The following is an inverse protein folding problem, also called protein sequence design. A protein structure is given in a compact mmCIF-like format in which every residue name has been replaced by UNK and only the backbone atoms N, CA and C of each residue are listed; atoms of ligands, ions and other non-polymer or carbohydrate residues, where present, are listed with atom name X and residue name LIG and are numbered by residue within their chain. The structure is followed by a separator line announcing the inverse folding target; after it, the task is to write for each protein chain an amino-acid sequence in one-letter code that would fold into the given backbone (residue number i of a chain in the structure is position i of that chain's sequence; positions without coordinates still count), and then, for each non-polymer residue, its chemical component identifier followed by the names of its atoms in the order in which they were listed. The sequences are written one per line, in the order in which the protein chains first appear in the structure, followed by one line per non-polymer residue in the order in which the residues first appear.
data_IF_330752231465
#
_entry.id   IF_330752231465
#
_cell.length_a   1.000
_cell.length_b   1.000
_cell.length_c   1.000
_cell.angle_alpha   90.00
_cell.angle_beta   90.00
_cell.angle_gamma   90.00
#
_symmetry.space_group_name_H-M   'P 1'
#
loop_
_entity.id
_entity.type
_entity.pdbx_description
1 polymer ?
#
# COMPACT_ATOMS: atom_id res chain seq x y z
N UNK A 1 45.38 -2.39 -20.47
CA UNK A 1 43.82 -2.52 -20.43
C UNK A 1 43.01 -3.32 -19.96
N UNK A 2 43.29 -4.94 -19.73
CA UNK A 2 42.61 -6.26 -19.40
C UNK A 2 42.79 -5.91 -17.89
N UNK A 3 43.62 -5.23 -17.22
CA UNK A 3 43.45 -5.28 -15.66
C UNK A 3 43.32 -4.14 -15.10
N UNK A 4 42.73 -2.68 -15.71
CA UNK A 4 42.03 -2.03 -15.80
C UNK A 4 40.64 -1.80 -15.59
N UNK A 5 40.31 -2.77 -16.51
CA UNK A 5 39.05 -3.00 -16.82
C UNK A 5 38.22 -4.33 -15.68
N UNK A 6 38.71 -5.47 -15.28
CA UNK A 6 38.92 -5.73 -14.38
C UNK A 6 38.94 -5.57 -13.41
N UNK A 7 40.13 -4.47 -12.66
CA UNK A 7 39.39 -3.68 -11.38
C UNK A 7 38.62 -2.75 -11.15
N UNK A 8 38.06 -1.95 -12.21
CA UNK A 8 36.78 -1.11 -12.34
C UNK A 8 35.35 -1.82 -12.20
N UNK A 9 35.86 -2.87 -13.24
CA UNK A 9 34.47 -4.11 -12.78
C UNK A 9 33.80 -4.29 -11.17
N UNK A 10 35.12 -4.89 -10.57
CA UNK A 10 35.37 -5.09 -9.36
C UNK A 10 34.82 -4.26 -8.37
N UNK A 11 35.76 -2.93 -8.62
CA UNK A 11 34.55 -1.89 -7.81
C UNK A 11 33.47 -1.35 -7.74
N UNK A 12 32.89 -1.20 -9.20
CA UNK A 12 31.41 -1.58 -9.96
C UNK A 12 30.74 -2.40 -8.81
N UNK A 13 31.00 -4.07 -8.50
CA UNK A 13 30.23 -4.54 -8.01
C UNK A 13 29.93 -4.74 -6.11
N UNK A 14 31.53 -4.16 -5.98
CA UNK A 14 31.65 -3.73 -4.52
C UNK A 14 30.95 -2.49 -4.25
N UNK A 15 30.66 -1.73 -4.84
CA UNK A 15 29.31 -0.66 -4.82
C UNK A 15 28.14 -1.00 -4.99
N UNK A 16 27.50 -2.22 -6.06
CA UNK A 16 26.19 -2.26 -6.33
C UNK A 16 26.04 -2.87 -4.87
N UNK A 17 26.68 -4.19 -4.58
CA UNK A 17 26.71 -5.10 -3.33
C UNK A 17 26.66 -4.04 -2.40
N UNK A 18 27.38 -2.60 -2.03
CA UNK A 18 26.67 -2.44 -0.60
C UNK A 18 25.37 -1.24 -0.96
N UNK A 19 25.73 -0.97 -1.94
CA UNK A 19 23.59 -0.20 -1.98
C UNK A 19 23.14 -1.33 -1.94
N UNK A 20 22.87 -2.67 -2.27
CA UNK A 20 21.55 -3.94 -1.74
C UNK A 20 21.79 -3.68 -0.94
N UNK A 21 22.90 -4.41 -0.11
CA UNK A 21 22.75 -4.31 1.28
C UNK A 21 21.96 -3.29 2.19
N UNK A 22 22.20 -1.94 1.93
CA UNK A 22 22.08 -1.20 2.90
C UNK A 22 20.33 -0.75 2.52
N UNK A 23 19.74 -1.31 0.95
CA UNK A 23 18.48 -0.81 0.54
C UNK A 23 17.49 -1.99 -0.07
N UNK A 24 17.77 -3.12 0.88
CA UNK A 24 16.97 -4.01 1.02
C UNK A 24 15.08 -3.86 1.06
N UNK A 25 15.33 -3.12 1.65
CA UNK A 25 13.48 -2.29 1.81
C UNK A 25 13.24 -1.53 1.04
N UNK A 26 13.82 -1.30 -0.29
CA UNK A 26 13.74 -0.18 -1.17
C UNK A 26 12.13 -0.59 -2.31
N UNK A 27 10.99 0.43 -1.95
CA UNK A 27 9.44 0.21 -2.63
C UNK A 27 9.81 0.13 -4.79
N UNK A 28 11.00 0.47 -4.45
CA UNK A 28 11.41 0.42 -6.49
C UNK A 28 12.15 -1.09 -6.63
N UNK A 29 12.55 -1.76 -5.66
CA UNK A 29 13.14 -2.89 -6.04
C UNK A 29 12.06 -4.24 -5.44
N UNK A 30 10.70 -4.13 -5.70
CA UNK A 30 9.69 -4.71 -4.94
C UNK A 30 9.83 -6.17 -5.35
N UNK A 31 9.98 -6.03 -6.79
CA UNK A 31 10.00 -6.98 -7.86
C UNK A 31 11.05 -7.86 -7.80
N UNK A 32 12.11 -7.43 -7.18
CA UNK A 32 12.82 -8.76 -7.43
C UNK A 32 13.30 -8.88 -6.15
N UNK A 33 12.26 -8.52 -5.09
CA UNK A 33 12.46 -8.75 -3.48
C UNK A 33 12.74 -10.11 -3.12
N UNK A 34 11.48 -11.17 -4.05
CA UNK A 34 11.49 -12.36 -3.76
C UNK A 34 13.23 -12.97 -4.24
N UNK A 35 14.10 -12.67 -4.25
CA UNK A 35 15.32 -13.44 -4.92
C UNK A 35 16.45 -12.26 -4.31
N UNK A 36 16.21 -11.11 -3.88
CA UNK A 36 17.20 -10.56 -2.79
C UNK A 36 18.23 -10.98 -2.13
N UNK A 37 17.88 -11.56 -1.36
CA UNK A 37 19.13 -12.77 -0.63
C UNK A 37 19.36 -13.67 -1.52
N UNK A 38 19.00 -14.32 -2.30
CA UNK A 38 19.78 -14.88 -3.49
C UNK A 38 20.66 -14.37 -4.12
N UNK A 39 20.63 -13.50 -4.83
CA UNK A 39 21.22 -12.29 -6.03
C UNK A 39 22.17 -11.61 -4.66
N UNK A 40 22.04 -11.06 -3.72
CA UNK A 40 23.06 -10.98 -2.98
C UNK A 40 24.04 -11.76 -2.05
N UNK A 41 23.73 -13.16 -2.57
CA UNK A 41 24.41 -14.48 -2.01
C UNK A 41 25.58 -14.37 -3.16
N UNK A 42 24.69 -14.80 -4.19
CA UNK A 42 25.79 -14.97 -5.83
C UNK A 42 26.09 -13.76 -5.79
N UNK A 43 26.04 -12.65 -5.67
CA UNK A 43 27.15 -11.63 -5.69
C UNK A 43 28.34 -11.55 -4.49
N UNK A 44 28.10 -12.02 -3.69
CA UNK A 44 29.27 -11.99 -2.79
C UNK A 44 30.18 -12.81 -2.95
N UNK A 45 29.93 -14.16 -3.23
CA UNK A 45 30.37 -15.27 -3.93
C UNK A 45 31.05 -15.06 -5.05
N UNK A 46 30.85 -14.05 -5.91
CA UNK A 46 31.22 -13.87 -7.06
C UNK A 46 32.52 -12.95 -6.67
N UNK A 47 32.01 -12.10 -5.82
CA UNK A 47 33.11 -10.72 -5.14
C UNK A 47 34.69 -11.64 -4.51
N UNK A 48 34.20 -12.48 -3.97
CA UNK A 48 34.93 -13.46 -3.18
C UNK A 48 36.00 -14.59 -4.28
N UNK A 49 35.28 -14.85 -5.38
CA UNK A 49 36.04 -15.56 -6.24
C UNK A 49 36.88 -15.08 -7.05
N UNK A 50 36.25 -13.61 -7.57
CA UNK A 50 37.45 -12.31 -7.86
C UNK A 50 38.60 -11.56 -7.02
N UNK A 51 37.99 -11.65 -6.33
CA UNK A 51 39.35 -11.14 -4.85
C UNK A 51 40.52 -12.45 -4.80
N UNK A 52 39.97 -13.68 -5.19
CA UNK A 52 40.92 -14.95 -5.27
C UNK A 52 41.91 -14.52 -6.31
N UNK A 53 41.20 -13.96 -7.43
CA UNK A 53 42.08 -14.01 -8.69
C UNK A 53 42.85 -12.94 -9.11
N UNK A 54 42.96 -11.55 -7.70
CA UNK A 54 43.63 -10.44 -7.37
C UNK A 54 45.02 -10.65 -7.69
N UNK A 55 46.03 -10.44 -8.67
CA UNK A 55 47.57 -10.08 -7.82
C UNK A 55 48.06 -10.00 -6.58
N UNK A 56 47.63 -8.26 -6.44
CA UNK A 56 48.02 -7.67 -5.29
C UNK A 56 47.24 -8.15 -4.48
N UNK A 57 47.93 -9.19 -3.24
CA UNK A 57 47.94 -9.46 -2.15
C UNK A 57 46.96 -8.81 -1.01
N UNK A 58 46.98 -7.65 -1.10
CA UNK A 58 46.06 -6.44 -0.12
C UNK A 58 45.11 -5.91 -1.00
N UNK A 59 45.10 -6.02 -2.46
CA UNK A 59 43.42 -5.39 -2.97
C UNK A 59 43.01 -6.92 -2.28
N UNK A 60 43.14 -8.55 -2.65
CA UNK A 60 42.26 -9.56 -2.19
C UNK A 60 42.26 -9.53 -0.92
N UNK A 61 42.85 -8.97 0.00
CA UNK A 61 42.62 -8.65 1.41
C UNK A 61 41.46 -8.23 1.78
N UNK A 62 41.33 -6.81 1.52
CA UNK A 62 40.95 -6.08 1.55
C UNK A 62 39.21 -6.22 0.78
N UNK A 63 39.31 -7.13 -0.35
CA UNK A 63 38.32 -6.88 -0.65
C UNK A 63 37.13 -8.24 0.04
N UNK A 64 38.17 -9.41 0.06
CA UNK A 64 37.63 -10.18 1.59
C UNK A 64 36.82 -9.91 2.38
N UNK A 65 37.46 -9.21 2.86
CA UNK A 65 37.34 -8.37 4.33
C UNK A 65 35.94 -7.74 4.49
N UNK A 66 35.76 -6.77 3.16
CA UNK A 66 34.79 -6.30 3.07
C UNK A 66 33.65 -6.85 2.54
N UNK A 67 33.69 -7.89 1.77
CA UNK A 67 32.88 -9.07 1.40
C UNK A 67 32.07 -9.78 2.62
N UNK A 68 32.83 -9.93 3.40
CA UNK A 68 32.54 -10.81 4.82
C UNK A 68 32.09 -9.98 5.75
N UNK A 69 32.64 -8.40 5.69
CA UNK A 69 31.79 -7.23 6.86
C UNK A 69 30.46 -7.41 5.64
N UNK A 70 29.98 -7.18 4.79
CA UNK A 70 28.91 -6.71 4.25
C UNK A 70 27.86 -8.41 4.38
N UNK A 71 28.47 -9.57 4.06
CA UNK A 71 27.63 -11.03 4.49
C UNK A 71 26.80 -10.61 5.91
N UNK A 72 28.39 -10.25 7.23
CA UNK A 72 27.80 -10.05 8.35
C UNK A 72 26.32 -9.26 8.48
N UNK A 73 26.44 -8.14 8.26
CA UNK A 73 25.70 -7.19 8.17
C UNK A 73 23.86 -7.49 7.61
N UNK A 74 24.18 -7.94 6.85
CA UNK A 74 23.14 -8.41 6.54
C UNK A 74 22.37 -9.66 7.30
N UNK A 75 23.21 -10.81 7.63
CA UNK A 75 23.01 -11.92 7.99
C UNK A 75 22.30 -11.79 9.56
N UNK A 76 22.80 -10.53 10.09
CA UNK A 76 22.58 -10.01 11.42
C UNK A 76 21.35 -9.21 11.60
N UNK A 77 21.14 -8.32 10.22
CA UNK A 77 19.87 -7.94 9.89
C UNK A 77 19.05 -8.87 9.58
N UNK A 78 19.07 -10.01 9.12
CA UNK A 78 17.78 -10.80 8.40
C UNK A 78 18.00 -11.46 10.15
N UNK A 79 18.67 -12.05 10.69
CA UNK A 79 18.79 -12.89 12.07
C UNK A 79 17.78 -11.96 13.21
N UNK A 80 17.78 -10.76 13.25
CA UNK A 80 17.32 -10.18 13.91
C UNK A 80 15.43 -10.06 13.27
N UNK A 81 15.03 -9.58 11.69
CA UNK A 81 13.83 -9.44 12.07
C UNK A 81 13.50 -10.74 11.93
N UNK A 82 14.08 -11.88 11.53
CA UNK A 82 12.96 -13.30 11.21
C UNK A 82 13.02 -13.86 12.86
N UNK A 83 13.55 -13.38 14.10
CA UNK A 83 13.24 -13.25 15.27
C UNK A 83 12.14 -12.89 15.90
N UNK A 84 12.19 -11.27 15.47
CA UNK A 84 10.87 -10.99 15.68
C UNK A 84 9.83 -10.70 14.76
N UNK A 85 9.84 -11.37 14.06
CA UNK A 85 9.08 -11.89 13.06
C UNK A 85 8.01 -13.28 13.94
N UNK A 86 9.04 -14.02 14.10
CA UNK A 86 8.51 -15.27 15.04
C UNK A 86 8.01 -14.83 16.81
N UNK A 87 8.18 -13.44 17.28
CA UNK A 87 7.92 -13.11 18.12
C UNK A 87 6.56 -12.49 18.15
N UNK A 88 6.39 -11.52 17.02
CA UNK A 88 4.97 -11.32 16.80
C UNK A 88 4.22 -12.60 16.14
N UNK A 89 4.01 -13.52 15.29
CA UNK A 89 3.56 -14.93 15.18
C UNK A 89 3.40 -15.84 15.86
N UNK A 90 3.84 -15.82 17.09
CA UNK A 90 3.62 -16.88 18.18
C UNK A 90 2.97 -15.85 19.21
N UNK A 91 2.74 -14.47 19.35
CA UNK A 91 1.31 -13.89 19.97
C UNK A 91 1.42 -14.26 21.46
N UNK A 92 2.75 -14.34 22.05
CA UNK A 92 2.87 -14.86 23.55
C UNK A 92 2.31 -14.08 24.74
N UNK A 93 2.05 -12.99 24.30
CA UNK A 93 1.93 -11.57 25.28
C UNK A 93 0.74 -10.83 25.10
N UNK A 94 -0.02 -11.22 23.58
CA UNK A 94 -1.09 -10.17 23.33
C UNK A 94 -0.94 -8.69 23.06
N UNK A 95 0.70 -8.30 23.06
CA UNK A 95 1.08 -7.40 23.54
C UNK A 95 1.06 -6.53 21.97
N UNK A 96 0.58 -7.09 20.71
CA UNK A 96 0.49 -6.71 19.70
C UNK A 96 -0.88 -6.29 19.29
N UNK A 97 -1.89 -7.03 20.09
CA UNK A 97 -3.35 -6.88 19.25
C UNK A 97 -3.72 -5.71 19.10
N UNK A 98 -3.33 -4.23 20.24
CA UNK A 98 -3.56 -3.11 19.95
C UNK A 98 -3.38 -2.88 18.73
N UNK A 99 -2.39 -2.63 18.22
CA UNK A 99 -1.82 -2.39 17.18
C UNK A 99 -2.33 -2.90 16.09
N UNK A 100 -2.48 -4.20 15.83
CA UNK A 100 -3.10 -5.31 14.71
C UNK A 100 -4.37 -4.87 14.71
N UNK A 101 -5.15 -4.22 15.32
CA UNK A 101 -6.57 -4.02 15.50
C UNK A 101 -6.39 -2.95 14.12
N UNK A 102 -5.53 -2.10 13.92
CA UNK A 102 -5.59 -0.84 12.94
C UNK A 102 -4.46 -1.43 11.34
N UNK A 103 -4.45 -2.35 11.77
CA UNK A 103 -3.26 -3.25 10.46
C UNK A 103 -4.42 -3.86 9.18
N UNK A 104 -4.47 -3.45 8.12
CA UNK A 104 -4.83 -4.24 7.18
C UNK A 104 -3.86 -4.22 6.09
N UNK A 105 -3.58 -5.79 5.84
CA UNK A 105 -2.18 -6.33 5.31
C UNK A 105 -2.56 -6.93 4.27
N UNK A 106 -1.52 -6.65 3.50
CA UNK A 106 -0.97 -7.90 2.03
C UNK A 106 -0.45 -9.18 2.59
N UNK A 107 -0.60 -10.28 1.77
CA UNK A 107 0.10 -11.24 1.93
C UNK A 107 0.78 -11.90 1.14
N UNK A 108 1.39 -12.99 1.37
CA UNK A 108 1.83 -14.30 0.37
C UNK A 108 1.73 -15.86 0.86
N UNK A 109 1.89 -15.67 2.32
CA UNK A 109 1.67 -17.19 3.08
C UNK A 109 0.47 -17.28 4.08
N UNK A 110 -0.36 -18.22 3.53
CA UNK A 110 -1.60 -18.52 3.74
C UNK A 110 -1.41 -19.11 5.43
N UNK A 111 -0.61 -19.89 5.71
CA UNK A 111 0.00 -20.62 7.29
C UNK A 111 0.20 -19.44 7.80
N UNK A 112 1.34 -18.50 7.33
CA UNK A 112 1.64 -16.91 7.77
C UNK A 112 0.33 -15.99 8.55
N UNK A 113 -0.53 -16.17 7.47
CA UNK A 113 -1.77 -15.26 7.90
C UNK A 113 -2.85 -15.55 8.23
N UNK A 114 -2.97 -17.24 8.42
CA UNK A 114 -3.91 -17.55 9.56
C UNK A 114 -2.83 -17.12 11.13
N UNK A 115 -1.97 -17.41 11.15
CA UNK A 115 -1.75 -17.07 12.39
C UNK A 115 -1.63 -15.63 12.86
N UNK A 116 -1.31 -14.24 11.61
CA UNK A 116 -1.63 -13.35 11.92
C UNK A 116 -3.36 -12.97 12.22
N UNK A 117 -4.41 -13.55 11.22
CA UNK A 117 -5.62 -13.92 11.85
C UNK A 117 -6.16 -13.82 13.20
N UNK A 118 -5.72 -15.01 13.66
CA UNK A 118 -5.99 -14.95 15.72
C UNK A 118 -5.08 -14.17 16.28
N UNK A 119 -3.72 -13.21 15.46
CA UNK A 119 -3.50 -12.36 16.44
C UNK A 119 -4.30 -10.93 16.60
N UNK A 120 -4.88 -10.83 15.76
CA UNK A 120 -5.99 -9.85 16.10
C UNK A 120 -5.79 -8.84 14.34
N UNK A 121 -4.99 -8.90 13.71
CA UNK A 121 -4.91 -7.53 12.58
C UNK A 121 -6.48 -7.61 12.10
N UNK A 122 -6.90 -6.18 11.64
CA UNK A 122 -7.69 -5.52 11.09
C UNK A 122 -8.53 -6.13 10.25
N UNK A 123 -7.73 -6.49 9.18
CA UNK A 123 -8.10 -6.88 7.77
C UNK A 123 -6.74 -7.61 7.13
N UNK A 124 -6.96 -7.87 5.70
CA UNK A 124 -6.38 -7.90 4.44
C UNK A 124 -6.91 -7.92 3.22
N UNK A 125 -5.57 -7.83 2.49
CA UNK A 125 -5.72 -6.90 1.13
C UNK A 125 -5.19 -7.93 0.04
N UNK A 126 -6.42 -8.28 -0.61
CA UNK A 126 -6.29 -9.36 -1.94
C UNK A 126 -5.62 -8.64 -3.05
N UNK A 127 -4.89 -8.85 -3.65
CA UNK A 127 -3.89 -8.77 -5.10
C UNK A 127 -4.37 -9.79 -5.96
N UNK A 128 -3.61 -9.22 -7.25
CA UNK A 128 -3.47 -10.58 -7.89
C UNK A 128 -2.66 -11.57 -7.70
N UNK A 129 -1.45 -11.12 -6.80
CA UNK A 129 -0.57 -12.38 -6.47
C UNK A 129 -1.54 -13.34 -5.80
N UNK A 130 -2.87 -12.64 -4.80
CA UNK A 130 -3.21 -13.55 -4.07
C UNK A 130 -4.19 -14.51 -4.69
N UNK A 131 -4.93 -14.51 -5.50
CA UNK A 131 -5.55 -14.89 -7.11
C UNK A 131 -4.90 -15.87 -7.42
N UNK A 132 -3.47 -16.21 -8.10
CA UNK A 132 -2.99 -16.96 -8.96
C UNK A 132 -3.13 -18.50 -8.62
N UNK A 133 -3.74 -19.42 -9.33
CA UNK A 133 -3.61 -20.80 -8.93
C UNK A 133 -5.09 -21.04 -8.29
N UNK A 134 -5.79 -19.95 -7.67
CA UNK A 134 -6.75 -20.24 -6.83
C UNK A 134 -8.26 -20.71 -7.91
N UNK A 135 -9.23 -20.85 -7.54
CA UNK A 135 -10.52 -20.80 -8.19
C UNK A 135 -10.96 -20.31 -7.53
N UNK A 136 -12.59 -19.15 -7.83
CA UNK A 136 -13.19 -18.98 -6.57
C UNK A 136 -13.99 -19.54 -5.59
N UNK A 137 -13.89 -20.86 -5.85
CA UNK A 137 -14.39 -21.55 -4.68
C UNK A 137 -13.15 -21.80 -3.41
N UNK A 138 -12.31 -21.56 -4.05
CA UNK A 138 -11.13 -22.25 -3.23
C UNK A 138 -10.38 -20.85 -2.61
N UNK A 139 -10.68 -19.54 -3.10
CA UNK A 139 -10.52 -18.37 -2.33
C UNK A 139 -11.58 -17.62 -1.36
N UNK A 140 -12.93 -18.45 -1.51
CA UNK A 140 -13.89 -18.19 -1.10
C UNK A 140 -13.59 -19.07 0.67
N UNK A 141 -13.76 -20.42 0.22
CA UNK A 141 -13.26 -21.13 1.39
C UNK A 141 -12.02 -20.90 2.35
N UNK A 142 -11.04 -20.36 1.63
CA UNK A 142 -9.96 -19.97 2.51
C UNK A 142 -10.23 -18.63 3.45
N UNK A 143 -11.36 -17.20 2.76
CA UNK A 143 -11.54 -16.44 3.44
C UNK A 143 -12.27 -16.61 4.71
N UNK A 144 -13.46 -17.76 4.07
CA UNK A 144 -14.75 -18.03 5.27
C UNK A 144 -13.72 -18.84 6.51
N UNK A 145 -12.62 -19.93 5.88
CA UNK A 145 -12.31 -20.28 7.29
C UNK A 145 -11.31 -19.30 8.28
N UNK A 146 -10.50 -18.73 7.31
CA UNK A 146 -10.36 -17.23 8.43
C UNK A 146 -10.96 -16.32 8.97
N UNK A 147 -12.60 -16.41 8.64
CA UNK A 147 -13.71 -15.80 9.58
C UNK A 147 -14.04 -17.08 10.75
N UNK A 148 -13.88 -17.90 10.49
CA UNK A 148 -14.22 -18.69 11.51
C UNK A 148 -12.99 -18.99 12.56
N UNK A 149 -12.11 -18.70 12.31
CA UNK A 149 -11.37 -18.98 13.05
C UNK A 149 -11.01 -17.52 14.12
N UNK A 150 -11.42 -16.85 13.65
CA UNK A 150 -11.62 -15.00 14.18
C UNK A 150 -12.67 -15.28 15.03
N UNK A 151 -13.79 -16.19 14.37
CA UNK A 151 -15.71 -15.98 15.45
C UNK A 151 -14.93 -17.33 17.00
N UNK A 152 -13.94 -18.50 16.45
CA UNK A 152 -13.61 -18.82 17.66
C UNK A 152 -13.01 -18.72 18.58
N UNK A 153 -11.73 -17.46 17.87
CA UNK A 153 -10.93 -16.67 19.05
C UNK A 153 -11.78 -15.21 19.27
N UNK A 154 -12.81 -15.08 19.10
CA UNK A 154 -13.68 -13.81 19.91
C UNK A 154 -13.20 -12.34 19.20
N UNK A 155 -12.85 -12.90 17.97
CA UNK A 155 -12.51 -11.33 17.51
C UNK A 155 -13.20 -11.14 16.66
N UNK A 156 -13.63 -9.65 16.22
CA UNK A 156 -13.73 -9.03 15.25
C UNK A 156 -14.01 -9.70 13.80
N UNK A 157 -15.06 -9.77 12.75
CA UNK A 157 -14.77 -9.91 11.91
C UNK A 157 -13.47 -9.48 10.88
N UNK A 158 -12.65 -10.64 10.29
CA UNK A 158 -11.37 -9.76 9.25
C UNK A 158 -12.30 -9.13 8.04
N UNK A 159 -11.85 -7.88 8.33
CA UNK A 159 -11.87 -7.18 6.70
C UNK A 159 -11.19 -7.56 6.05
N UNK A 160 -12.08 -7.94 4.78
CA UNK A 160 -11.27 -8.39 3.37
C UNK A 160 -11.46 -7.31 2.36
N UNK A 161 -10.70 -6.56 2.02
CA UNK A 161 -10.05 -5.74 1.18
C UNK A 161 -9.75 -6.11 -0.41
N UNK A 162 -9.97 -5.23 -1.63
CA UNK A 162 -9.41 -5.33 -2.79
C UNK A 162 -9.78 -4.29 -3.41
N UNK A 163 -8.79 -3.51 -4.20
CA UNK A 163 -9.09 -3.18 -5.37
C UNK A 163 -10.04 -3.50 -6.65
N UNK A 164 -11.11 -3.34 -6.93
CA UNK A 164 -11.97 -3.33 -8.02
C UNK A 164 -12.54 -2.93 -8.55
N UNK A 165 -11.70 -1.50 -9.55
CA UNK A 165 -12.19 -0.43 -9.35
C UNK A 165 -12.85 -0.16 -11.28
N UNK A 166 -12.71 -1.83 -11.58
CA UNK A 166 -13.02 -2.18 -13.27
C UNK A 166 -11.75 -1.18 -13.98
N UNK A 167 -11.40 -1.60 -15.40
CA UNK A 167 -10.66 -1.63 -16.02
C UNK A 167 -9.41 -1.78 -15.87
N UNK A 168 -8.15 -1.55 -16.17
CA UNK A 168 -6.63 -1.94 -15.28
C UNK A 168 -7.07 -2.33 -14.35
N UNK A 169 -7.40 -1.55 -13.42
CA UNK A 169 -7.12 -1.57 -11.91
C UNK A 169 -8.72 -2.71 -10.92
N UNK A 170 -8.38 -4.32 -11.69
CA UNK A 170 -9.30 -4.97 -11.59
C UNK A 170 -8.39 -6.42 -10.88
N UNK A 171 -8.27 -6.48 -9.55
CA UNK A 171 -7.22 -7.22 -8.47
C UNK A 171 -7.83 -8.37 -8.53
N UNK A 172 -9.21 -8.75 -8.70
CA UNK A 172 -9.43 -10.29 -9.00
C UNK A 172 -10.10 -10.73 -9.65
N UNK A 173 -9.93 -9.57 -10.76
CA UNK A 173 -9.73 -10.42 -12.46
C UNK A 173 -8.68 -11.36 -12.39
N UNK A 174 -8.91 -12.95 -13.48
CA UNK A 174 -9.93 -12.94 -14.00
C UNK A 174 -11.40 -13.79 -13.04
N UNK A 175 -10.70 -13.84 -11.72
CA UNK A 175 -11.90 -14.62 -11.23
C UNK A 175 -13.48 -14.11 -10.78
N UNK A 176 -12.98 -12.57 -10.77
CA UNK A 176 -14.24 -12.35 -11.08
C UNK A 176 -14.35 -11.29 -12.49
N UNK A 177 -15.62 -11.44 -13.06
CA UNK A 177 -14.97 -10.48 -14.27
C UNK A 177 -14.82 -9.27 -14.46
N UNK A 178 -14.08 -8.89 -15.04
CA UNK A 178 -13.69 -7.44 -15.66
C UNK A 178 -14.39 -6.75 -16.15
N UNK A 179 -15.19 -5.56 -15.13
CA UNK A 179 -15.85 -4.69 -15.96
C UNK A 179 -15.03 -3.49 -16.54
N UNK A 180 -15.80 -2.63 -17.26
CA UNK A 180 -15.10 -1.51 -17.74
C UNK A 180 -14.59 -0.57 -16.59
N UNK A 181 -14.27 0.71 -16.90
CA UNK A 181 -14.02 1.77 -15.61
C UNK A 181 -15.17 2.01 -15.34
N UNK A 182 -15.45 2.33 -14.53
CA UNK A 182 -16.96 3.36 -14.14
C UNK A 182 -17.63 4.30 -14.87
N UNK A 183 -15.96 5.51 -15.18
CA UNK A 183 -16.90 6.62 -16.47
C UNK A 183 -16.76 6.40 -17.59
N UNK A 184 -16.90 4.97 -17.86
CA UNK A 184 -17.11 4.27 -19.68
C UNK A 184 -18.31 3.79 -19.38
N UNK A 185 -18.16 2.86 -18.25
CA UNK A 185 -19.80 1.95 -18.25
C UNK A 185 -20.97 2.65 -18.20
N UNK A 186 -20.81 4.14 -17.43
CA UNK A 186 -21.67 5.71 -17.65
C UNK A 186 -21.65 6.07 -18.63
N UNK A 187 -20.47 6.05 -19.42
CA UNK A 187 -20.89 7.10 -20.22
C UNK A 187 -21.47 5.66 -21.86
N UNK A 188 -21.44 4.89 -21.51
CA UNK A 188 -21.78 3.64 -22.27
C UNK A 188 -23.12 3.55 -22.06
N UNK A 189 -24.40 4.35 -21.07
CA UNK A 189 -25.92 4.23 -20.75
C UNK A 189 -26.09 2.91 -19.55
N UNK A 190 -24.43 2.19 -18.84
CA UNK A 190 -24.96 1.56 -17.59
C UNK A 190 -25.06 2.40 -16.91
N UNK A 191 -26.35 2.35 -16.02
CA UNK A 191 -26.82 2.75 -14.51
C UNK A 191 -25.49 2.65 -13.39
N UNK A 192 -24.61 3.80 -13.33
CA UNK A 192 -23.85 3.73 -11.79
C UNK A 192 -24.31 2.64 -10.95
N UNK A 193 -25.60 3.09 -10.39
CA UNK A 193 -25.93 2.17 -9.54
C UNK A 193 -26.14 0.36 -9.08
N UNK A 194 -26.37 0.27 -10.63
CA UNK A 194 -26.59 -1.02 -11.09
C UNK A 194 -25.39 -1.93 -11.58
N UNK A 195 -24.43 -0.81 -11.91
CA UNK A 195 -22.98 -1.34 -11.90
C UNK A 195 -21.92 -1.92 -10.62
N UNK A 196 -22.39 -0.92 -9.56
CA UNK A 196 -22.03 -0.89 -8.12
C UNK A 196 -22.80 -1.80 -7.60
N UNK A 197 -23.76 -2.16 -7.90
CA UNK A 197 -24.52 -3.72 -7.30
C UNK A 197 -23.77 -5.01 -7.95
N UNK A 198 -24.04 -4.79 -9.30
CA UNK A 198 -23.38 -6.25 -9.70
C UNK A 198 -21.92 -6.77 -9.40
N UNK A 199 -21.20 -5.88 -9.53
CA UNK A 199 -20.00 -5.17 -8.70
C UNK A 199 -19.61 -6.08 -7.06
N UNK A 200 -20.70 -5.19 -6.30
CA UNK A 200 -20.82 -5.73 -4.97
C UNK A 200 -21.41 -7.11 -4.83
N UNK A 201 -21.97 -7.81 -5.32
CA UNK A 201 -22.90 -8.90 -5.75
C UNK A 201 -21.53 -9.96 -5.37
N UNK A 202 -20.96 -9.79 -6.89
CA UNK A 202 -19.52 -10.88 -7.13
C UNK A 202 -18.55 -10.92 -5.91
N UNK A 203 -18.42 -9.67 -5.29
CA UNK A 203 -17.44 -9.17 -4.25
C UNK A 203 -17.99 -9.80 -2.95
N UNK A 204 -19.19 -9.55 -3.05
CA UNK A 204 -19.75 -9.88 -1.38
C UNK A 204 -19.58 -11.33 -1.51
N UNK A 205 -20.14 -12.36 -2.27
CA UNK A 205 -19.86 -13.65 -2.88
C UNK A 205 -18.82 -14.35 -2.55
N UNK A 206 -17.74 -13.36 -2.84
CA UNK A 206 -16.40 -13.86 -2.49
C UNK A 206 -16.02 -13.63 -1.13
N UNK A 207 -17.09 -13.04 -0.38
CA UNK A 207 -16.60 -12.75 1.40
C UNK A 207 -15.49 -11.45 1.27
N UNK A 208 -15.36 -10.56 0.18
CA UNK A 208 -15.00 -9.08 0.27
C UNK A 208 -15.85 -8.21 1.15
N UNK A 209 -15.42 -7.36 2.05
CA UNK A 209 -15.83 -6.70 2.47
C UNK A 209 -15.81 -4.89 2.61
N UNK A 210 -14.73 -4.91 1.80
CA UNK A 210 -14.38 -2.97 1.25
C UNK A 210 -13.78 -3.70 0.20
N UNK A 211 -14.84 -2.36 -0.99
CA UNK A 211 -13.79 -1.95 -2.19
C UNK A 211 -13.11 -1.28 -2.04
N UNK A 212 -11.67 -0.81 -2.37
CA UNK A 212 -11.24 0.58 -2.44
C UNK A 212 -11.40 0.99 -4.11
N UNK A 213 -12.89 1.45 -3.94
CA UNK A 213 -13.40 1.91 -5.24
C UNK A 213 -14.20 2.85 -4.50
N UNK A 214 -15.05 3.67 -5.17
CA UNK A 214 -14.63 4.24 -6.79
C UNK A 214 -13.19 5.40 -6.62
N UNK A 215 -12.49 5.65 -7.87
CA UNK A 215 -11.95 6.78 -7.93
C UNK A 215 -12.50 8.06 -7.98
N UNK A 216 -12.15 9.32 -6.90
CA UNK A 216 -13.36 10.01 -6.80
C UNK A 216 -12.55 11.50 -7.49
N UNK A 217 -11.59 11.40 -7.52
CA UNK A 217 -10.20 12.56 -8.16
C UNK A 217 -10.98 12.76 -9.00
N UNK A 218 -10.87 14.35 -9.63
CA UNK A 218 -11.02 15.28 -10.34
C UNK A 218 -10.14 14.54 -11.68
N UNK A 219 -10.49 14.47 -13.05
CA UNK A 219 -9.64 14.26 -14.07
C UNK A 219 -8.63 15.26 -14.16
N UNK A 220 -7.04 15.33 -14.70
CA UNK A 220 -6.18 16.34 -14.90
C UNK A 220 -6.23 17.24 -15.92
N UNK A 221 -6.69 18.22 -15.74
CA UNK A 221 -6.51 19.03 -17.10
C UNK A 221 -5.19 19.10 -17.78
N UNK A 222 -4.34 18.80 -17.33
CA UNK A 222 -3.18 18.58 -17.83
C UNK A 222 -2.97 17.30 -18.51
N UNK A 223 -2.09 16.81 -19.76
CA UNK A 223 -1.68 15.22 -20.16
C UNK A 223 -0.78 15.32 -18.94
N UNK A 224 -0.98 13.69 -18.57
CA UNK A 224 0.02 13.11 -17.61
C UNK A 224 1.04 13.23 -17.99
N UNK A 225 1.81 13.56 -16.45
CA UNK A 225 3.67 13.53 -16.63
C UNK A 225 4.18 12.27 -17.30
N UNK A 226 5.26 12.42 -17.80
CA UNK A 226 6.51 11.22 -18.63
C UNK A 226 6.55 10.08 -17.48
N UNK A 227 6.64 10.75 -15.79
CA UNK A 227 6.86 9.91 -14.80
C UNK A 227 5.65 9.00 -14.53
N UNK A 228 4.44 9.36 -14.44
CA UNK A 228 3.53 9.13 -14.07
C UNK A 228 3.19 8.21 -14.44
N UNK A 229 3.52 6.92 -14.19
CA UNK A 229 3.53 5.11 -14.55
C UNK A 229 2.98 4.37 -13.85
N UNK A 230 2.09 4.56 -12.95
CA UNK A 230 1.28 3.84 -12.15
C UNK A 230 0.07 4.09 -11.77
N UNK A 231 -0.10 5.68 -11.35
CA UNK A 231 -1.14 6.46 -10.83
C UNK A 231 -2.43 6.37 -11.43
N UNK A 232 -2.21 6.63 -13.31
CA UNK A 232 -2.95 6.78 -14.59
C UNK A 232 -4.24 7.41 -14.06
N UNK A 233 -3.97 8.20 -13.04
CA UNK A 233 -5.65 9.31 -12.70
C UNK A 233 -6.25 9.89 -13.80
N UNK A 234 -5.13 10.12 -15.34
CA UNK A 234 -6.13 10.81 -16.28
C UNK A 234 -7.07 9.54 -16.99
N UNK A 235 -6.83 8.29 -16.77
CA UNK A 235 -7.85 6.78 -17.11
C UNK A 235 -8.74 6.46 -16.25
N UNK A 236 -8.29 6.85 -14.74
CA UNK A 236 -9.13 6.33 -13.80
C UNK A 236 -10.33 7.12 -13.46
N UNK A 237 -10.09 8.36 -13.27
CA UNK A 237 -10.95 9.19 -12.95
C UNK A 237 -11.91 9.97 -14.12
N UNK A 238 -13.03 9.92 -13.59
CA UNK A 238 -14.98 10.32 -13.52
C UNK A 238 -14.84 11.26 -14.68
N UNK A 239 -14.52 12.28 -14.12
CA UNK A 239 -15.00 13.44 -15.18
C UNK A 239 -13.59 14.67 -14.14
N UNK A 240 -13.35 15.83 -14.70
CA UNK A 240 -13.19 17.30 -13.91
C UNK A 240 -13.82 18.05 -13.60
N UNK A 241 -15.15 17.37 -13.68
CA UNK A 241 -16.37 18.54 -13.10
C UNK A 241 -16.58 17.87 -11.73
N UNK A 242 -16.69 18.52 -10.65
CA UNK A 242 -16.81 18.06 -9.47
C UNK A 242 -18.37 17.64 -9.12
N UNK A 243 -19.21 18.02 -9.69
CA UNK A 243 -20.81 17.37 -10.09
C UNK A 243 -21.00 16.60 -10.63
N UNK A 244 -19.73 16.11 -11.77
CA UNK A 244 -20.46 15.10 -12.40
C UNK A 244 -19.78 13.82 -11.73
N UNK A 245 -18.38 13.99 -11.54
CA UNK A 245 -18.22 13.04 -10.46
C UNK A 245 -18.77 12.57 -9.27
N UNK A 246 -19.80 13.41 -8.16
CA UNK A 246 -20.66 13.05 -7.47
C UNK A 246 -21.88 12.36 -7.92
N UNK A 247 -22.35 12.99 -9.24
CA UNK A 247 -23.57 12.16 -9.93
C UNK A 247 -23.58 11.07 -10.41
N UNK A 248 -22.15 10.47 -10.74
CA UNK A 248 -21.85 9.20 -11.16
C UNK A 248 -21.47 8.58 -10.28
N UNK A 249 -20.56 8.92 -9.11
CA UNK A 249 -20.12 8.00 -8.16
C UNK A 249 -21.12 7.75 -7.05
N UNK A 250 -22.25 8.66 -6.27
CA UNK A 250 -22.87 8.87 -5.42
C UNK A 250 -23.42 7.01 -5.83
N UNK A 251 -24.44 7.27 -6.96
CA UNK A 251 -25.44 5.97 -7.18
C UNK A 251 -24.47 4.84 -6.96
N UNK A 252 -23.22 4.93 -7.64
CA UNK A 252 -22.49 3.68 -7.59
C UNK A 252 -21.99 3.32 -6.40
N UNK A 253 -21.72 3.73 -5.40
CA UNK A 253 -21.54 3.40 -3.71
C UNK A 253 -22.38 3.17 -3.45
N UNK A 254 -23.53 3.71 -3.48
CA UNK A 254 -24.94 2.72 -2.57
C UNK A 254 -25.40 1.53 -3.37
N UNK A 255 -25.00 1.56 -4.41
CA UNK A 255 -24.81 0.24 -5.10
C UNK A 255 -23.99 -0.77 -4.32
N UNK A 256 -22.64 -0.45 -4.32
CA UNK A 256 -22.09 -1.62 -3.74
C UNK A 256 -22.48 -1.84 -2.43
N UNK A 257 -23.18 -0.64 -1.54
CA UNK A 257 -23.28 -0.76 0.01
C UNK A 257 -24.91 -1.43 -0.24
N UNK A 258 -25.55 -1.23 -0.95
CA UNK A 258 -26.82 -2.30 -1.11
C UNK A 258 -26.24 -3.33 -1.27
N UNK A 259 -25.38 -3.70 -1.72
CA UNK A 259 -24.97 -5.16 -2.05
C UNK A 259 -23.50 -6.17 -0.97
N UNK A 260 -23.46 -5.33 0.34
CA UNK A 260 -22.87 -5.39 1.69
C UNK A 260 -21.72 -5.34 1.93
N UNK A 261 -20.96 -4.45 0.63
CA UNK A 261 -19.47 -4.27 0.52
C UNK A 261 -19.41 -2.63 0.70
N UNK A 262 -18.43 -1.76 1.38
CA UNK A 262 -18.06 -1.07 1.41
C UNK A 262 -17.55 -0.17 0.31
N UNK A 263 -17.41 0.95 0.33
CA UNK A 263 -16.72 1.65 -0.83
C UNK A 263 -15.72 2.33 0.02
N UNK A 264 -14.59 2.59 -0.50
CA UNK A 264 -14.27 3.62 -0.24
C UNK A 264 -13.47 4.92 -1.48
N UNK A 265 -13.77 6.21 -0.83
CA UNK A 265 -13.19 7.10 -1.88
C UNK A 265 -11.65 7.51 -1.74
N UNK A 266 -11.74 7.59 -3.13
CA UNK A 266 -10.26 8.01 -3.18
C UNK A 266 -9.42 8.73 -4.16
N UNK A 267 -8.58 9.38 -4.19
CA UNK A 267 -7.32 9.57 -3.06
C UNK A 267 -7.16 10.77 -2.71
N UNK A 268 -8.07 11.10 -1.31
CA UNK A 268 -7.93 12.12 -0.48
C UNK A 268 -6.69 13.09 -0.91
N UNK A 269 -6.67 14.35 -0.94
CA UNK A 269 -8.04 15.62 -1.27
C UNK A 269 -7.78 15.57 -2.60
N UNK A 270 -7.63 14.94 -3.35
CA UNK A 270 -7.39 14.72 -4.63
C UNK A 270 -6.10 14.39 -5.82
N UNK A 271 -5.87 13.51 -6.65
CA UNK A 271 -4.62 13.49 -7.28
C UNK A 271 -4.61 13.64 -8.53
N UNK A 272 -5.82 14.81 -9.09
CA UNK A 272 -5.98 15.46 -10.58
C UNK A 272 -5.30 16.38 -10.62
N UNK A 273 -4.71 17.57 -9.61
CA UNK A 273 -3.62 18.70 -9.94
C UNK A 273 -2.50 18.18 -9.83
N UNK A 274 -2.24 16.65 -9.16
CA UNK A 274 -0.45 15.99 -9.29
C UNK A 274 0.15 15.82 -10.61
N UNK A 275 1.66 16.02 -10.56
CA UNK A 275 2.15 15.44 -11.78
C UNK A 275 2.95 14.34 -11.01
N UNK A 276 3.53 14.40 -10.08
CA UNK A 276 4.31 13.11 -9.51
C UNK A 276 3.63 12.12 -9.33
N UNK A 277 4.08 10.93 -9.68
CA UNK A 277 3.57 9.82 -9.05
C UNK A 277 3.60 9.27 -7.51
N UNK A 278 2.70 9.57 -6.84
CA UNK A 278 3.03 9.16 -5.48
C UNK A 278 3.57 7.75 -5.10
N UNK A 279 3.38 6.65 -5.87
CA UNK A 279 4.09 5.48 -5.63
C UNK A 279 5.57 5.54 -5.68
N UNK A 280 5.99 6.08 -6.35
CA UNK A 280 7.37 6.37 -6.53
C UNK A 280 8.21 8.26 -5.43
N UNK A 281 7.09 9.21 -5.46
CA UNK A 281 7.77 10.20 -5.15
C UNK A 281 6.69 10.99 -4.29
N UNK A 282 7.57 11.75 -3.35
CA UNK A 282 6.92 12.60 -2.46
C UNK A 282 6.20 13.74 -3.53
N UNK A 283 4.93 13.61 -3.65
CA UNK A 283 4.28 15.25 -4.06
C UNK A 283 3.48 16.10 -3.31
N UNK A 284 3.53 17.06 -3.69
CA UNK A 284 2.65 18.71 -3.24
C UNK A 284 1.72 19.30 -3.87
N UNK A 285 0.98 19.85 -3.05
CA UNK A 285 -0.40 20.38 -3.58
C UNK A 285 -0.32 21.71 -2.78
N UNK A 286 0.11 22.74 -3.73
CA UNK A 286 0.28 24.00 -3.72
C UNK A 286 -0.50 24.81 -4.44
N UNK A 287 -2.28 24.02 -3.61
CA UNK A 287 -3.57 25.58 -3.85
C UNK A 287 -4.32 25.97 -2.55
N UNK A 288 -4.55 26.74 -2.53
CA UNK A 288 -5.40 27.03 -1.38
C UNK A 288 -6.48 26.31 -0.73
N UNK A 289 -6.85 26.23 0.30
CA UNK A 289 -8.16 25.20 0.93
C UNK A 289 -9.17 25.51 0.34
N UNK A 290 -9.47 27.11 0.32
CA UNK A 290 -11.26 27.35 -0.44
C UNK A 290 -11.11 27.05 -2.06
N UNK A 291 -10.08 27.13 -2.88
CA UNK A 291 -10.08 26.54 -4.20
C UNK A 291 -10.63 25.02 -3.70
N UNK A 292 -9.92 24.31 -3.02
CA UNK A 292 -9.69 23.04 -2.79
C UNK A 292 -11.44 22.22 -2.47
N UNK A 293 -12.11 23.05 -1.51
CA UNK A 293 -13.41 23.28 -0.49
C UNK A 293 -14.34 23.16 -1.76
N UNK A 294 -14.02 24.24 -3.01
CA UNK A 294 -14.99 24.60 -3.56
C UNK A 294 -14.70 23.15 -5.09
N UNK A 295 -13.96 22.47 -5.16
CA UNK A 295 -13.71 21.71 -6.50
C UNK A 295 -13.47 20.56 -5.82
N UNK A 296 -11.98 19.64 -5.41
CA UNK A 296 -10.95 18.86 -5.66
C UNK A 296 -11.79 17.98 -4.48
N UNK A 297 -12.52 18.75 -2.83
CA UNK A 297 -12.98 18.11 -1.92
C UNK A 297 -14.68 17.67 -2.08
N UNK A 298 -14.96 18.58 -3.15
CA UNK A 298 -16.75 18.62 -2.89
C UNK A 298 -16.89 16.87 -3.59
N UNK A 299 -16.14 16.33 -4.27
CA UNK A 299 -16.88 14.51 -4.61
C UNK A 299 -16.43 13.69 -2.78
N UNK A 300 -15.42 13.75 -2.23
CA UNK A 300 -15.14 13.65 -0.97
C UNK A 300 -16.37 13.79 -0.15
N UNK A 301 -16.83 15.04 -0.09
CA UNK A 301 -17.56 15.82 1.40
C UNK A 301 -19.08 15.47 0.96
N UNK A 302 -19.40 15.21 -0.29
CA UNK A 302 -20.13 14.93 -0.48
C UNK A 302 -21.35 13.88 -0.24
N UNK A 303 -20.27 12.78 -1.27
CA UNK A 303 -20.63 11.74 -1.27
C UNK A 303 -20.92 10.88 0.26
N UNK A 304 -19.51 11.08 1.23
CA UNK A 304 -19.13 10.72 2.57
C UNK A 304 -20.73 11.18 3.32
N UNK A 305 -21.38 12.63 3.14
CA UNK A 305 -22.26 13.02 3.45
C UNK A 305 -23.39 11.94 4.27
N UNK A 306 -23.82 10.95 3.01
CA UNK A 306 -24.93 10.47 2.59
C UNK A 306 -24.85 8.71 2.53
N UNK A 307 -23.43 8.35 2.51
CA UNK A 307 -23.00 7.36 2.70
C UNK A 307 -22.23 6.59 3.57
N UNK A 308 -21.72 5.44 4.01
CA UNK A 308 -21.10 4.59 4.85
C UNK A 308 -19.73 4.09 4.47
N UNK A 309 -19.22 4.89 3.25
CA UNK A 309 -18.12 4.57 2.32
C UNK A 309 -16.70 4.93 3.33
N UNK A 310 -15.76 4.78 3.23
CA UNK A 310 -14.58 4.96 3.42
C UNK A 310 -14.11 6.05 2.58
N UNK A 311 -12.92 6.40 3.48
CA UNK A 311 -12.08 7.63 2.74
C UNK A 311 -10.61 7.12 3.02
N UNK A 312 -10.08 7.40 1.49
CA UNK A 312 -8.42 6.90 1.96
C UNK A 312 -8.02 7.83 1.60
N UNK A 313 -6.46 8.21 2.25
CA UNK A 313 -5.94 9.41 2.57
C UNK A 313 -4.65 8.79 1.21
N UNK A 314 -4.31 9.97 0.44
CA UNK A 314 -3.21 10.02 -0.23
C UNK A 314 -1.97 10.06 0.78
N UNK A 315 -0.58 9.97 0.43
CA UNK A 315 -0.01 10.68 0.90
C UNK A 315 0.90 12.44 0.33
N UNK A 316 0.25 12.56 0.13
CA UNK A 316 0.47 14.61 -0.74
C UNK A 316 0.77 15.17 0.33
N UNK A 317 1.25 16.15 -0.21
CA UNK A 317 1.62 17.39 1.32
C UNK A 317 0.91 18.28 0.58
N UNK A 318 -0.28 18.87 1.54
CA UNK A 318 -0.97 20.22 1.18
C UNK A 318 -0.44 21.12 2.08
N UNK A 319 0.33 21.42 1.22
CA UNK A 319 1.30 23.30 1.49
C UNK A 319 0.63 24.25 2.49
N UNK A 320 -0.89 24.39 2.27
CA UNK A 320 -1.66 25.34 2.43
C UNK A 320 -2.10 24.69 4.28
N UNK A 321 -1.91 23.62 4.78
CA UNK A 321 -2.67 23.13 6.13
C UNK A 321 -1.29 22.68 6.86
N UNK A 322 -0.52 21.98 6.23
CA UNK A 322 0.36 21.49 6.72
C UNK A 322 2.31 21.41 5.60
N UNK A 323 3.12 22.05 5.29
CA UNK A 323 3.87 22.12 4.46
C UNK A 323 5.11 20.90 4.75
N UNK A 324 5.14 20.37 5.84
CA UNK A 324 5.82 19.21 6.51
C UNK A 324 5.67 18.27 6.29
N UNK A 325 4.52 17.70 7.25
CA UNK A 325 4.06 16.43 6.88
C UNK A 325 2.64 15.89 6.00
N UNK A 326 3.57 15.05 5.33
CA UNK A 326 2.24 13.90 4.24
C UNK A 326 0.87 13.93 5.02
N UNK A 327 -0.37 14.56 4.45
CA UNK A 327 -1.74 13.79 4.95
C UNK A 327 -1.96 13.09 6.09
N UNK A 328 -1.30 11.62 5.35
CA UNK A 328 -1.36 10.60 6.44
C UNK A 328 -0.64 10.95 7.68
N UNK A 329 -0.17 11.97 8.10
CA UNK A 329 1.42 11.66 8.87
C UNK A 329 0.75 13.43 9.63
N UNK A 330 -0.30 14.15 8.83
CA UNK A 330 -0.28 15.22 9.26
C UNK A 330 -1.32 15.28 10.09
N UNK A 331 -1.47 15.40 11.77
CA UNK A 331 -2.63 16.15 12.75
C UNK A 331 -3.57 17.04 12.16
N UNK A 332 -2.69 17.84 11.50
CA UNK A 332 -3.29 19.40 11.32
C UNK A 332 -4.21 18.86 10.38
N UNK A 333 -3.81 17.80 9.40
CA UNK A 333 -4.83 17.95 8.21
C UNK A 333 -6.07 16.25 8.54
N UNK A 334 -5.74 15.81 9.37
CA UNK A 334 -6.92 14.23 9.79
C UNK A 334 -7.66 15.47 11.04
N UNK A 335 -6.91 15.82 11.78
CA UNK A 335 -7.92 16.74 13.08
C UNK A 335 -8.42 17.46 12.43
N UNK A 336 -7.32 18.32 12.08
CA UNK A 336 -8.36 20.02 11.99
C UNK A 336 -8.94 20.34 10.78
N UNK A 337 -8.57 19.34 9.80
CA UNK A 337 -9.17 19.74 7.88
C UNK A 337 -10.13 18.68 7.96
N UNK A 338 -10.19 17.30 8.10
CA UNK A 338 -11.08 16.38 7.89
C UNK A 338 -12.03 16.22 8.72
N UNK A 339 -11.04 16.53 10.21
CA UNK A 339 -12.85 15.86 11.30
C UNK A 339 -13.54 17.11 11.34
N UNK A 340 -12.40 18.08 11.77
CA UNK A 340 -13.32 19.08 12.60
C UNK A 340 -13.59 20.33 11.42
N UNK A 341 -13.10 20.79 10.13
CA UNK A 341 -13.28 21.70 9.30
C UNK A 341 -14.45 21.17 8.12
N UNK A 342 -14.46 19.59 7.85
CA UNK A 342 -14.90 19.39 6.81
C UNK A 342 -16.20 17.91 7.27
N UNK A 343 -16.12 17.99 8.62
CA UNK A 343 -17.41 17.03 9.47
C UNK A 343 -16.78 15.84 9.17
N UNK A 344 -16.22 15.10 8.56
CA UNK A 344 -16.24 13.93 7.80
C UNK A 344 -16.08 13.06 9.34
N UNK A 345 -17.04 12.91 9.75
CA UNK A 345 -17.10 11.06 10.74
C UNK A 345 -16.62 9.45 10.02
N UNK A 346 -16.75 9.57 8.37
CA UNK A 346 -16.55 8.21 7.62
C UNK A 346 -14.85 7.36 8.25
N UNK A 347 -14.83 6.02 8.36
CA UNK A 347 -13.57 5.61 8.36
C UNK A 347 -12.71 6.20 7.11
N UNK A 348 -11.61 6.17 8.31
CA UNK A 348 -10.61 7.02 7.27
C UNK A 348 -9.30 5.44 7.57
N UNK A 349 -8.90 5.49 5.92
CA UNK A 349 -7.40 4.86 5.72
C UNK A 349 -6.68 4.95 5.42
N UNK A 350 -5.25 5.05 5.29
CA UNK A 350 -3.87 5.06 4.34
C UNK A 350 -4.18 4.75 3.24
N UNK A 351 -3.32 5.26 2.10
CA UNK A 351 -2.70 4.49 1.15
C UNK A 351 -1.76 3.94 1.47
N UNK A 352 -1.00 2.98 0.68
CA UNK A 352 -0.14 1.96 1.14
C UNK A 352 1.36 2.66 1.61
N UNK A 353 1.23 2.49 2.94
CA UNK A 353 3.03 2.51 3.73
C UNK A 353 3.47 2.70 3.08
N UNK A 354 3.60 1.41 2.17
CA UNK A 354 4.90 0.96 1.26
C UNK A 354 5.39 1.76 0.57
N UNK A 355 4.60 2.64 -0.20
CA UNK A 355 4.71 3.28 -1.35
C UNK A 355 6.00 4.44 -1.29
N UNK A 356 6.63 4.73 -2.22
CA UNK A 356 8.07 5.60 -2.43
C UNK A 356 7.71 6.99 -1.71
N UNK A 357 6.68 7.06 -1.45
CA UNK A 357 6.52 8.91 -1.02
C UNK A 357 6.56 8.90 0.77
N UNK A 358 6.75 7.34 0.74
CA UNK A 358 6.99 7.02 2.53
C UNK A 358 8.10 6.89 2.75
N UNK A 359 8.46 5.74 2.05
CA UNK A 359 9.80 4.95 2.05
C UNK A 359 11.12 6.46 2.52
N UNK A 360 11.27 7.30 1.56
CA UNK A 360 12.28 8.46 1.31
C UNK A 360 11.93 9.84 2.85
N UNK A 361 10.65 9.45 3.42
CA UNK A 361 11.03 9.94 5.14
C UNK A 361 11.07 8.73 6.20
N UNK A 362 11.39 7.71 5.95
CA UNK A 362 11.39 6.75 6.90
C UNK A 362 10.21 6.14 7.26
N UNK A 363 10.44 4.90 6.69
CA UNK A 363 9.06 4.00 6.87
C UNK A 363 8.36 4.19 8.41
N UNK A 364 9.45 3.84 9.55
CA UNK A 364 8.78 4.04 10.72
C UNK A 364 8.33 4.90 11.46
N UNK A 365 9.53 6.35 10.93
CA UNK A 365 8.94 7.67 11.11
C UNK A 365 6.71 7.95 10.98
N UNK A 366 6.95 7.39 9.10
CA UNK A 366 5.26 7.57 8.97
C UNK A 366 4.41 6.70 9.18
N UNK A 367 4.84 5.59 9.53
CA UNK A 367 3.80 4.31 10.19
C UNK A 367 3.58 4.97 11.80
N UNK A 368 4.25 5.18 12.36
CA UNK A 368 3.99 5.99 13.71
C UNK A 368 3.49 7.28 13.81
N UNK A 369 3.80 7.97 12.85
CA UNK A 369 2.81 9.42 12.85
C UNK A 369 1.69 9.15 12.55
N UNK A 370 1.31 8.22 11.50
CA UNK A 370 0.22 7.95 11.25
C UNK A 370 -0.73 7.11 12.11
N UNK A 371 0.25 6.30 12.88
CA UNK A 371 -0.71 5.57 14.03
C UNK A 371 -1.23 6.62 15.19
N UNK A 372 -0.40 7.55 15.65
CA UNK A 372 -0.87 8.87 16.10
C UNK A 372 -2.12 9.59 15.92
N UNK A 373 -2.80 9.67 14.91
CA UNK A 373 -3.45 10.08 14.51
C UNK A 373 -5.17 9.79 14.41
N UNK A 374 -6.49 9.84 13.86
CA UNK A 374 -7.37 9.89 13.89
C UNK A 374 -8.16 8.68 13.11
N UNK A 375 -6.59 8.35 12.03
CA UNK A 375 -7.17 7.43 10.81
C UNK A 375 -7.34 6.07 11.63
N UNK A 376 -8.82 5.38 10.99
CA UNK A 376 -9.23 4.08 12.23
C UNK A 376 -7.85 3.18 11.28
N UNK A 377 -7.71 2.43 10.22
CA UNK A 377 -6.63 1.88 9.59
C UNK A 377 -5.82 2.30 8.72
N UNK A 378 -4.57 1.52 8.48
CA UNK A 378 -3.07 1.67 7.96
C UNK A 378 -3.17 0.65 7.65
N UNK A 379 -2.92 1.20 6.25
CA UNK A 379 -2.68 -0.30 4.77
C UNK A 379 -1.07 -0.42 4.33
N UNK A 380 -1.11 -1.64 4.67
CA UNK A 380 0.05 -2.34 4.27
C UNK A 380 0.34 -3.23 3.68
N UNK A 381 0.10 -2.68 1.95
CA UNK A 381 0.12 -3.84 0.93
C UNK A 381 0.52 -4.91 0.29
N UNK A 382 1.69 -4.06 -0.34
CA UNK A 382 2.56 -4.66 -1.72
C UNK A 382 3.62 -5.15 -1.35
N UNK A 383 4.29 -4.35 -0.16
CA UNK A 383 5.35 -5.21 0.87
C UNK A 383 4.81 -6.02 2.08
N UNK A 384 4.03 -6.79 2.21
CA UNK A 384 3.69 -7.28 2.96
C UNK A 384 4.63 -8.01 4.15
N UNK A 385 5.48 -7.81 4.48
CA UNK A 385 6.66 -7.88 5.09
C UNK A 385 7.16 -6.84 6.49
N UNK A 386 6.89 -6.05 5.64
CA UNK A 386 6.91 -4.53 6.13
C UNK A 386 5.71 -4.57 7.51
N UNK A 387 4.71 -5.12 7.54
CA UNK A 387 3.90 -5.56 8.42
C UNK A 387 4.77 -5.48 9.90
N UNK A 388 5.15 -6.36 9.92
CA UNK A 388 6.56 -6.49 10.95
C UNK A 388 7.17 -5.79 11.46
N UNK A 389 8.06 -4.76 10.37
CA UNK A 389 8.81 -3.69 10.90
C UNK A 389 7.33 -2.52 11.12
N UNK A 390 6.43 -2.18 11.27
CA UNK A 390 5.09 -1.48 11.37
C UNK A 390 4.92 -1.79 12.67
N UNK A 391 4.39 -3.32 13.10
CA UNK A 391 4.15 -3.43 14.93
C UNK A 391 5.92 -2.94 15.77
N UNK A 392 7.25 -3.02 15.27
CA UNK A 392 7.79 -3.19 15.61
C UNK A 392 8.13 -1.64 16.05
N UNK A 393 7.80 -0.77 14.77
CA UNK A 393 8.33 0.69 14.84
C UNK A 393 6.84 1.10 16.15
N UNK A 394 5.50 1.24 15.79
CA UNK A 394 4.50 1.10 16.91
C UNK A 394 5.11 1.03 18.03
N UNK A 395 5.36 -0.15 18.33
CA UNK A 395 5.68 -0.89 19.95
C UNK A 395 6.94 0.13 20.36
N UNK A 396 7.77 0.14 19.69
CA UNK A 396 9.00 0.77 20.55
C UNK A 396 8.46 2.32 20.64
N UNK A 397 7.71 3.14 20.20
CA UNK A 397 7.33 4.38 20.25
C UNK A 397 6.26 4.59 21.50
N UNK A 398 5.70 3.90 21.78
CA UNK A 398 4.26 3.59 22.44
C UNK A 398 5.27 2.87 24.23
N UNK A 399 6.10 2.81 24.14
CA UNK A 399 7.51 2.07 25.81
C UNK A 399 8.00 3.58 26.27
#
# INVERSE_FOLDING_TARGET
MKKFIVNTFMFSLLVVNAIWALNFSDPHLLFIRDYEFLLFLMSVVFLVFFSVLQEKKWIRFFSIVFSAILLMVVSIGEYKFYKYKNEILSNESNQFTSINKRLIIGFNDKNQLTKLAVNGIAGIFLTKRNIQGETLNSLKLFIEELQEIRKENGLPSLIVATDQEGGPVSRLSPLIKQQEILAAASRNGESSYEYGRKQGEWLNELGVTVNFSPVVDLKPQQPPSKFDFHSLIATRAISSSPIEVVNIALPYVKGLEDSGVKATLKHFPGLGRVQSDTHHFSARLNVDIQTLSETDFVPFTEISKSTLSWLMLSHLILDDVDPENPITTSSLVVEGLIRSRLGITNVLITDDLTMGATYNRGFCKSVVQSYSTSIDYLLIAYDHEKYFTAVKCISSYNK
#
